data_IF_440954310965
#
_entry.id   IF_440954310965
#
_cell.length_a   1.000
_cell.length_b   1.000
_cell.length_c   1.000
_cell.angle_alpha   90.00
_cell.angle_beta   90.00
_cell.angle_gamma   90.00
#
_symmetry.space_group_name_H-M   'P 1'
#
loop_
_entity.id
_entity.type
_entity.pdbx_description
1 polymer ?
#
# COMPACT_ATOMS: atom_id res chain seq x y z
N UNK A 1 3.41 16.12 6.35
CA UNK A 1 4.37 16.01 5.45
C UNK A 1 5.58 15.35 5.51
N UNK A 2 6.38 14.40 5.13
CA UNK A 2 7.60 13.57 5.20
C UNK A 2 8.40 14.15 3.95
N UNK A 3 9.85 13.80 4.66
CA UNK A 3 10.83 14.55 3.91
C UNK A 3 10.62 13.70 2.61
N UNK A 4 11.61 14.37 1.70
CA UNK A 4 11.44 13.69 -0.20
C UNK A 4 12.33 12.91 -0.07
N UNK A 5 13.36 12.46 0.89
CA UNK A 5 14.18 11.43 0.91
C UNK A 5 13.31 9.91 1.12
N UNK A 6 12.32 10.82 2.58
CA UNK A 6 11.54 9.57 2.88
C UNK A 6 10.80 9.19 1.73
N UNK A 7 10.19 9.78 1.25
CA UNK A 7 9.36 9.27 -0.04
C UNK A 7 9.57 8.57 -1.20
N UNK A 8 10.58 9.12 -1.01
CA UNK A 8 11.57 8.35 -2.32
C UNK A 8 11.92 6.48 -2.00
N UNK A 9 11.75 6.84 -0.69
CA UNK A 9 12.79 5.52 -0.05
C UNK A 9 11.44 4.40 0.22
N UNK A 10 10.25 4.96 0.55
CA UNK A 10 9.32 4.39 0.89
C UNK A 10 8.42 4.12 -0.75
N UNK A 11 8.97 4.99 -1.64
CA UNK A 11 7.98 4.34 -2.50
C UNK A 11 9.11 2.91 -3.22
N UNK A 12 10.43 3.20 -3.69
CA UNK A 12 11.14 2.11 -3.48
C UNK A 12 10.54 0.81 -2.81
N UNK A 13 10.75 1.03 -1.62
CA UNK A 13 9.55 -0.19 -1.25
C UNK A 13 8.20 -0.87 -1.76
N UNK A 14 7.28 0.08 -1.96
CA UNK A 14 5.90 -0.30 -2.34
C UNK A 14 6.32 -0.83 -3.99
N UNK A 15 7.32 0.04 -4.69
CA UNK A 15 7.73 -0.44 -6.05
C UNK A 15 8.26 -2.15 -6.05
N UNK A 16 9.22 -2.39 -4.88
CA UNK A 16 9.63 -3.50 -4.99
C UNK A 16 8.88 -4.74 -4.38
N UNK A 17 7.61 -4.42 -3.56
CA UNK A 17 6.59 -4.82 -2.68
C UNK A 17 5.71 -5.68 -3.87
N UNK A 18 5.37 -5.01 -5.02
CA UNK A 18 4.36 -5.20 -5.85
C UNK A 18 4.67 -5.56 -6.85
N UNK A 19 6.10 -5.83 -7.54
CA UNK A 19 6.95 -6.36 -8.20
C UNK A 19 7.37 -7.60 -7.55
N UNK A 20 7.71 -8.10 -6.44
CA UNK A 20 7.53 -9.54 -5.32
C UNK A 20 6.44 -10.30 -5.59
N UNK A 21 5.11 -9.62 -5.95
CA UNK A 21 3.90 -10.05 -5.91
C UNK A 21 3.51 -10.48 -7.23
N UNK A 22 3.94 -9.63 -8.12
CA UNK A 22 3.53 -9.73 -9.76
C UNK A 22 4.73 -11.05 -9.99
N UNK A 23 5.31 -11.25 -9.66
CA UNK A 23 6.59 -12.11 -10.33
C UNK A 23 6.17 -13.63 -9.92
N UNK A 24 5.48 -13.64 -8.62
CA UNK A 24 4.52 -14.83 -8.12
C UNK A 24 2.84 -15.02 -8.91
N UNK A 25 2.65 -14.05 -9.37
CA UNK A 25 1.67 -14.44 -10.45
C UNK A 25 0.01 -13.81 -9.93
N UNK A 26 0.83 -13.22 -8.73
CA UNK A 26 -0.49 -12.19 -7.94
C UNK A 26 -0.25 -10.97 -8.36
N UNK A 27 -1.76 -10.21 -8.65
CA UNK A 27 -2.17 -9.02 -8.59
C UNK A 27 -2.67 -8.91 -7.53
N UNK A 28 -2.11 -7.74 -6.92
CA UNK A 28 -2.69 -7.11 -5.42
C UNK A 28 -3.83 -6.15 -5.61
N UNK A 29 -5.00 -6.17 -4.43
CA UNK A 29 -5.93 -5.14 -4.55
C UNK A 29 -6.33 -3.73 -5.07
N UNK A 30 -6.70 -3.45 -6.18
CA UNK A 30 -5.88 -1.89 -6.09
C UNK A 30 -6.22 -0.27 -5.66
N UNK A 31 -7.03 -1.14 -4.46
CA UNK A 31 -7.63 0.04 -3.56
C UNK A 31 -6.15 0.08 -2.10
N UNK A 32 -5.40 -1.64 -1.95
CA UNK A 32 -4.63 -1.60 -1.72
C UNK A 32 -3.45 -1.17 -1.98
N UNK A 33 -2.97 -1.06 -3.45
CA UNK A 33 -2.02 -0.57 -4.11
C UNK A 33 -1.97 0.82 -3.98
N UNK A 34 -3.56 1.83 -3.88
CA UNK A 34 -3.87 3.12 -3.92
C UNK A 34 -3.27 3.94 -2.48
N UNK A 35 -3.93 2.83 -1.39
CA UNK A 35 -3.13 3.07 -0.23
C UNK A 35 -1.66 3.19 0.33
N UNK A 36 -1.06 1.59 -0.01
CA UNK A 36 0.38 1.75 -0.12
C UNK A 36 1.04 3.34 -0.75
N UNK A 37 0.43 3.41 -2.06
CA UNK A 37 1.21 4.91 -2.39
C UNK A 37 0.96 6.19 -2.02
N UNK A 38 0.08 6.08 -1.22
CA UNK A 38 -0.38 7.27 -0.44
C UNK A 38 0.36 7.34 0.88
N UNK A 39 0.41 6.25 1.59
CA UNK A 39 1.58 6.16 2.66
C UNK A 39 3.51 6.73 2.19
N UNK A 40 3.49 5.99 0.49
CA UNK A 40 4.68 6.31 0.32
C UNK A 40 4.57 7.94 0.17
N UNK A 41 4.05 8.90 -0.24
CA UNK A 41 3.72 10.42 -0.18
C UNK A 41 3.38 10.41 0.89
N UNK A 42 3.43 10.02 2.29
CA UNK A 42 2.88 10.64 3.70
C UNK A 42 1.67 11.37 3.83
N UNK A 43 0.74 10.90 3.10
CA UNK A 43 -0.39 11.35 2.94
C UNK A 43 -1.25 10.54 3.60
N UNK A 44 -1.08 8.88 3.74
CA UNK A 44 -1.89 8.56 5.00
C UNK A 44 -0.25 7.82 5.87
N UNK A 45 -0.77 6.77 6.71
CA UNK A 45 -0.03 6.02 7.96
C UNK A 45 0.00 4.62 7.28
N UNK A 46 0.58 3.74 7.27
CA UNK A 46 0.62 2.50 6.91
C UNK A 46 -0.30 1.56 8.31
N UNK A 47 -0.80 2.07 9.28
CA UNK A 47 -1.55 1.49 9.98
C UNK A 47 -3.18 1.86 9.35
N UNK A 48 -3.72 2.86 8.91
CA UNK A 48 -4.67 3.39 8.65
C UNK A 48 -4.58 2.24 7.13
N UNK A 49 -3.94 2.42 6.17
CA UNK A 49 -4.18 1.59 5.06
C UNK A 49 -4.45 -0.12 5.19
N UNK A 50 -3.88 -0.38 6.28
CA UNK A 50 -3.90 -2.16 6.96
C UNK A 50 -5.32 -2.10 7.48
N UNK A 51 -5.99 -1.23 8.01
CA UNK A 51 -7.06 -1.31 8.94
C UNK A 51 -8.36 -1.18 7.82
N UNK A 52 -7.95 0.03 6.65
CA UNK A 52 -9.17 0.33 5.77
C UNK A 52 -9.12 -1.27 4.81
N UNK A 53 -8.34 -1.72 5.13
CA UNK A 53 -7.86 -3.01 3.94
C UNK A 53 -8.74 -4.29 4.81
N UNK A 54 -8.48 -3.94 5.48
CA UNK A 54 -9.41 -4.74 6.80
C UNK A 54 -10.22 -4.94 6.71
N UNK A 55 -11.42 -3.33 6.98
CA UNK A 55 -12.94 -2.86 6.67
C UNK A 55 -13.33 -3.59 5.58
N UNK A 56 -12.64 -3.37 4.76
CA UNK A 56 -13.63 -4.21 3.30
C UNK A 56 -13.49 -5.22 3.29
N UNK A 57 -12.34 -5.67 3.47
CA UNK A 57 -12.66 -7.54 3.34
C UNK A 57 -13.55 -8.24 4.78
N UNK A 58 -13.87 -7.71 5.44
CA UNK A 58 -15.12 -7.53 6.35
C UNK A 58 -16.71 -7.65 5.96
N UNK A 59 -17.02 -6.52 4.97
CA UNK A 59 -17.50 -6.69 4.38
C UNK A 59 -17.58 -7.30 3.14
N UNK A 60 -16.96 -8.12 2.73
CA UNK A 60 -17.35 -8.00 1.36
C UNK A 60 -17.73 -9.99 2.16
N UNK A 61 -17.42 -10.53 3.22
CA UNK A 61 -17.28 -11.63 4.33
C UNK A 61 -18.91 -11.71 4.80
N UNK A 62 -19.78 -10.41 4.67
CA UNK A 62 -20.81 -10.45 5.00
C UNK A 62 -22.18 -10.54 4.50
#
# INVERSE_FOLDING_TARGET
MIAEQEQTERRAVVQSALASQRIEGLEPDAQAVADAERWARGEMTIGAAVDQYKARMRLEMA
#
